data_IF_577497009758
#
_entry.id   IF_577497009758
#
_cell.length_a   1.000
_cell.length_b   1.000
_cell.length_c   1.000
_cell.angle_alpha   90.00
_cell.angle_beta   90.00
_cell.angle_gamma   90.00
#
_symmetry.space_group_name_H-M   'P 1'
#
loop_
_entity.id
_entity.type
_entity.pdbx_description
1 polymer ?
#
# COMPACT_ATOMS: atom_id res chain seq x y z
N UNK A 1 -9.42 -28.66 14.25
CA UNK A 1 -8.77 -27.47 13.46
C UNK A 1 -10.12 -26.44 13.04
N UNK A 2 -10.13 -25.64 14.01
CA UNK A 2 -11.19 -24.83 13.53
C UNK A 2 -10.49 -23.36 12.51
N UNK A 3 -10.54 -23.17 11.69
CA UNK A 3 -10.40 -22.37 10.73
C UNK A 3 -10.86 -21.34 11.17
N UNK A 4 -10.33 -20.20 12.07
CA UNK A 4 -10.45 -18.66 12.11
C UNK A 4 -10.69 -18.05 11.03
N UNK A 5 -12.15 -17.61 10.87
CA UNK A 5 -12.97 -16.48 10.09
C UNK A 5 -12.16 -15.08 10.89
N UNK A 6 -10.57 -14.94 10.18
CA UNK A 6 -10.47 -13.52 10.21
C UNK A 6 -11.61 -12.52 10.44
N UNK A 7 -12.53 -12.10 11.47
CA UNK A 7 -12.61 -10.90 11.32
C UNK A 7 -11.89 -9.81 11.17
N UNK A 8 -12.37 -8.90 9.80
CA UNK A 8 -11.69 -7.62 9.40
C UNK A 8 -12.28 -6.67 10.80
N UNK A 9 -10.82 -7.19 11.73
CA UNK A 9 -10.85 -5.83 13.06
C UNK A 9 -11.14 -4.49 12.77
N UNK A 10 -11.10 -3.44 12.83
CA UNK A 10 -10.63 -2.24 12.78
C UNK A 10 -9.93 -1.45 13.20
N UNK A 11 -8.99 -1.20 11.84
CA UNK A 11 -7.70 -0.56 12.19
C UNK A 11 -7.89 0.46 12.94
N UNK A 12 -7.25 1.42 14.24
CA UNK A 12 -6.74 2.63 15.17
C UNK A 12 -5.26 2.92 14.81
N UNK A 13 -5.52 3.72 14.36
CA UNK A 13 -4.18 4.83 14.04
C UNK A 13 -3.92 5.93 15.13
N UNK A 14 -2.67 6.17 15.92
CA UNK A 14 -2.87 6.90 16.72
C UNK A 14 -1.41 8.00 16.26
N UNK A 15 -1.73 9.42 16.04
CA UNK A 15 -0.87 10.30 15.66
C UNK A 15 -0.52 11.06 16.97
N UNK A 16 0.71 11.08 17.33
CA UNK A 16 1.14 12.37 18.52
C UNK A 16 2.54 12.68 18.03
N UNK A 17 2.65 13.45 19.21
CA UNK A 17 3.67 14.08 19.28
C UNK A 17 5.19 13.21 20.48
N UNK A 18 6.28 12.73 20.41
CA UNK A 18 6.47 11.85 21.58
C UNK A 18 6.73 12.64 22.76
N UNK A 19 7.11 14.08 22.18
CA UNK A 19 8.25 14.94 22.95
C UNK A 19 7.09 15.59 24.15
N UNK A 20 5.84 15.51 23.93
CA UNK A 20 4.74 16.32 24.52
C UNK A 20 3.60 15.14 25.14
N UNK A 21 3.07 14.23 24.18
CA UNK A 21 2.03 13.99 24.60
C UNK A 21 2.37 12.20 24.76
N UNK A 22 3.75 11.64 24.68
CA UNK A 22 4.01 10.39 24.80
C UNK A 22 3.30 9.18 26.49
N UNK A 23 2.93 10.13 27.42
CA UNK A 23 2.58 9.59 28.69
C UNK A 23 0.91 9.57 28.38
N UNK A 24 0.07 10.16 27.66
CA UNK A 24 -1.52 10.19 27.13
C UNK A 24 -1.99 9.05 26.31
N UNK A 25 -0.38 8.96 25.82
CA UNK A 25 -0.53 7.93 24.63
C UNK A 25 -0.15 6.71 24.67
N UNK A 26 0.76 6.34 25.51
CA UNK A 26 1.13 5.04 26.16
C UNK A 26 -0.46 5.09 27.16
N UNK A 27 -0.60 5.32 27.64
CA UNK A 27 -1.96 4.52 28.46
C UNK A 27 -3.35 4.85 28.26
N UNK A 28 -3.34 5.35 26.88
CA UNK A 28 -4.62 5.26 26.19
C UNK A 28 -4.60 3.90 24.86
N UNK A 29 -3.12 3.86 24.64
CA UNK A 29 -2.92 2.17 23.56
C UNK A 29 -2.94 1.37 24.75
N UNK A 30 -2.97 1.26 25.67
CA UNK A 30 -2.73 -0.17 26.51
C UNK A 30 -4.74 -0.38 26.75
N UNK A 31 -5.12 0.76 27.25
CA UNK A 31 -6.58 0.63 27.22
C UNK A 31 -7.45 0.30 25.45
N UNK A 32 -7.07 1.13 24.49
CA UNK A 32 -7.12 0.40 23.36
C UNK A 32 -6.74 -1.02 22.72
N UNK A 33 -5.64 -1.28 22.86
CA UNK A 33 -5.30 -2.78 22.66
C UNK A 33 -5.81 -3.79 23.99
N UNK A 34 -6.03 -3.41 24.89
CA UNK A 34 -6.89 -4.63 25.51
C UNK A 34 -8.25 -4.57 25.15
N UNK A 35 -9.25 -3.55 24.22
CA UNK A 35 -10.18 -4.01 23.61
C UNK A 35 -10.37 -3.80 22.60
N UNK A 36 -9.60 -3.72 21.86
CA UNK A 36 -9.55 -4.00 19.94
C UNK A 36 -8.63 -5.13 19.50
N UNK A 37 -7.63 -5.64 20.50
CA UNK A 37 -6.21 -5.91 19.93
C UNK A 37 -4.91 -5.46 20.11
N UNK A 38 -4.04 -5.88 20.29
CA UNK A 38 -3.00 -4.69 20.04
C UNK A 38 -2.39 -4.66 18.48
N UNK A 39 -2.76 -5.72 18.10
CA UNK A 39 -2.51 -5.74 16.48
C UNK A 39 -3.34 -5.13 15.25
N UNK A 40 -4.61 -4.50 16.14
CA UNK A 40 -5.21 -3.23 15.55
C UNK A 40 -5.00 -1.69 15.55
N UNK A 41 -3.94 -1.76 16.71
CA UNK A 41 -3.53 0.22 17.03
C UNK A 41 -2.28 0.60 16.75
N UNK A 42 -2.03 1.05 15.74
CA UNK A 42 -1.06 1.11 15.19
C UNK A 42 -0.99 2.48 16.09
N UNK A 43 0.46 2.56 16.56
CA UNK A 43 1.30 4.02 17.17
C UNK A 43 2.09 4.60 16.62
N UNK A 44 3.03 5.21 16.44
CA UNK A 44 3.84 5.82 15.80
C UNK A 44 5.21 4.68 15.12
N UNK A 45 5.18 4.77 13.37
CA UNK A 45 5.65 4.28 12.56
C UNK A 45 7.48 3.91 13.28
N UNK A 46 7.54 3.06 14.30
CA UNK A 46 9.17 3.39 14.82
C UNK A 46 9.60 1.91 14.22
N UNK A 47 8.66 1.03 13.35
CA UNK A 47 9.59 0.04 12.24
C UNK A 47 9.30 0.58 10.47
N UNK A 48 9.74 1.88 10.31
CA UNK A 48 10.14 2.21 8.95
C UNK A 48 11.18 1.50 8.87
N UNK A 49 11.53 0.32 8.04
CA UNK A 49 12.73 0.22 7.25
C UNK A 49 13.60 1.00 6.61
N UNK A 50 15.10 0.66 7.14
CA UNK A 50 16.09 1.27 6.79
C UNK A 50 15.83 1.08 5.40
N UNK A 51 15.69 2.44 4.07
CA UNK A 51 15.53 2.36 2.99
C UNK A 51 14.14 2.54 2.08
N UNK A 52 13.01 2.28 3.57
CA UNK A 52 11.87 2.40 2.88
C UNK A 52 11.80 4.29 2.67
N UNK A 53 10.48 4.83 1.48
CA UNK A 53 9.82 5.62 1.71
C UNK A 53 9.01 6.04 2.71
N UNK A 54 9.19 6.64 3.74
CA UNK A 54 8.49 6.76 4.70
C UNK A 54 7.26 7.32 4.41
N UNK A 55 7.04 8.35 3.83
CA UNK A 55 5.55 8.87 2.87
C UNK A 55 5.05 7.84 2.50
N UNK A 56 5.22 6.68 2.01
CA UNK A 56 4.56 6.14 0.97
C UNK A 56 4.31 4.50 2.27
N UNK A 57 4.80 4.62 3.52
CA UNK A 57 4.71 3.82 4.46
C UNK A 57 3.43 4.30 5.39
N UNK A 58 3.77 5.74 5.91
CA UNK A 58 2.70 6.70 6.48
C UNK A 58 1.34 6.76 5.63
N UNK A 59 1.68 6.83 4.06
CA UNK A 59 0.21 6.85 3.40
C UNK A 59 -0.52 5.71 3.54
N UNK A 60 0.30 4.72 3.51
CA UNK A 60 -0.81 2.96 3.57
C UNK A 60 -0.72 2.68 5.00
N UNK A 61 -0.46 3.19 5.89
CA UNK A 61 -0.50 2.63 7.32
C UNK A 61 -2.04 3.29 8.05
N UNK A 62 -1.99 4.48 7.62
CA UNK A 62 -3.31 5.08 8.02
C UNK A 62 -4.48 5.18 7.40
N UNK A 63 -3.90 4.67 5.77
CA UNK A 63 -5.29 4.99 4.54
C UNK A 63 -5.44 3.47 4.99
N UNK A 64 -5.06 2.20 5.52
CA UNK A 64 -5.75 1.02 5.61
C UNK A 64 -6.30 1.19 7.25
N UNK A 65 -6.21 2.39 7.74
CA UNK A 65 -7.35 2.33 9.38
C UNK A 65 -8.62 2.98 8.91
N UNK A 66 -9.36 2.74 10.29
CA UNK A 66 -10.87 3.05 10.07
C UNK A 66 -10.88 4.60 10.80
N UNK A 67 -9.70 4.88 11.78
CA UNK A 67 -9.96 5.67 12.70
C UNK A 67 -8.53 6.30 12.79
N UNK A 68 -8.56 7.81 12.54
CA UNK A 68 -7.13 8.16 13.12
C UNK A 68 -7.52 9.12 14.64
N UNK A 69 -6.67 8.47 15.53
CA UNK A 69 -6.62 9.06 16.92
C UNK A 69 -5.34 10.53 16.54
N UNK A 70 -6.09 11.85 16.55
CA UNK A 70 -4.79 12.93 16.55
C UNK A 70 -4.86 13.22 18.29
N UNK A 71 -3.98 13.33 18.33
CA UNK A 71 -3.10 13.17 20.40
C UNK A 71 -2.75 14.85 20.59
N UNK A 72 -3.87 15.94 20.93
CA UNK A 72 -3.47 16.93 20.46
C UNK A 72 -2.88 17.86 21.99
N UNK A 73 -1.82 18.42 22.24
CA UNK A 73 -1.46 18.75 23.72
C UNK A 73 -1.17 20.08 23.39
N UNK A 74 -0.67 20.66 24.61
CA UNK A 74 -0.42 22.63 25.18
C UNK A 74 0.22 23.08 24.08
N UNK A 75 1.61 22.17 23.29
CA UNK A 75 2.14 22.83 22.72
C UNK A 75 2.32 22.14 21.66
N UNK A 76 1.27 21.24 20.88
CA UNK A 76 0.83 20.87 19.92
C UNK A 76 1.36 21.93 18.30
N UNK A 77 0.69 22.69 18.43
CA UNK A 77 0.72 23.96 17.69
C UNK A 77 2.25 25.00 17.94
N UNK A 78 2.48 24.58 18.71
CA UNK A 78 3.58 25.59 18.79
C UNK A 78 5.45 24.93 19.03
N UNK A 79 5.21 23.54 19.02
CA UNK A 79 6.47 23.10 18.98
C UNK A 79 7.29 23.32 17.52
N UNK A 80 8.67 23.46 18.26
CA UNK A 80 9.38 24.08 17.05
C UNK A 80 10.63 23.30 16.82
N UNK A 81 11.08 22.82 15.38
CA UNK A 81 12.08 22.22 15.16
C UNK A 81 13.67 22.88 15.62
N UNK A 82 14.89 22.18 15.07
CA UNK A 82 16.21 22.67 16.05
C UNK A 82 16.36 24.21 15.58
N UNK A 83 15.77 24.55 14.37
CA UNK A 83 16.07 25.97 13.47
C UNK A 83 15.29 26.71 14.17
N UNK A 84 14.09 26.72 15.12
CA UNK A 84 13.22 27.47 15.56
C UNK A 84 11.85 27.41 14.67
N UNK A 85 11.49 26.96 13.77
CA UNK A 85 10.73 26.72 12.65
C UNK A 85 9.70 26.13 13.27
N UNK A 86 7.97 26.18 13.42
CA UNK A 86 7.03 25.81 13.95
C UNK A 86 7.13 24.21 13.15
N UNK A 87 6.85 23.03 13.36
CA UNK A 87 6.65 21.87 12.93
C UNK A 87 5.90 21.66 12.78
N UNK A 88 4.66 21.91 12.48
CA UNK A 88 3.13 22.03 11.70
C UNK A 88 3.44 22.66 10.50
N UNK A 89 4.43 23.81 10.07
CA UNK A 89 4.29 24.59 8.77
C UNK A 89 5.51 23.32 7.96
N UNK A 90 6.18 22.63 8.41
CA UNK A 90 6.82 21.75 7.75
C UNK A 90 6.06 20.77 6.90
N UNK A 91 6.05 20.48 5.69
CA UNK A 91 5.50 19.86 4.50
C UNK A 91 6.18 18.22 5.24
N UNK A 92 7.47 18.31 5.82
CA UNK A 92 7.51 16.96 5.75
C UNK A 92 7.35 16.75 7.43
N UNK A 93 6.84 17.23 7.97
CA UNK A 93 6.47 16.84 9.76
C UNK A 93 5.83 15.99 9.67
N UNK A 94 5.97 14.48 10.58
CA UNK A 94 5.34 13.11 10.38
C UNK A 94 3.93 13.12 10.99
N UNK A 95 3.81 14.14 12.00
CA UNK A 95 2.13 14.37 12.63
C UNK A 95 1.31 14.71 11.84
N UNK A 96 1.55 16.28 11.11
CA UNK A 96 1.27 16.66 9.72
C UNK A 96 0.73 15.91 8.78
N UNK A 97 1.92 14.71 8.53
CA UNK A 97 1.58 13.56 7.17
C UNK A 97 0.26 13.06 7.09
N UNK A 98 0.91 12.56 8.58
CA UNK A 98 -0.42 11.86 9.11
C UNK A 98 -1.45 11.80 9.24
N UNK A 99 -1.80 13.17 9.97
CA UNK A 99 -3.52 13.92 9.99
C UNK A 99 -4.09 13.94 8.27
N UNK A 100 -3.13 14.90 7.62
CA UNK A 100 -3.38 15.17 6.49
C UNK A 100 -3.35 14.16 5.29
N UNK A 101 -2.97 12.91 5.21
CA UNK A 101 -3.06 11.30 4.57
C UNK A 101 -4.86 11.33 5.16
N UNK A 102 -4.85 11.34 6.39
CA UNK A 102 -6.31 10.58 6.96
C UNK A 102 -7.43 11.77 6.36
N UNK A 103 -7.22 13.17 6.69
CA UNK A 103 -7.88 13.96 5.94
C UNK A 103 -8.35 13.90 4.28
N UNK A 104 -7.33 13.66 3.68
CA UNK A 104 -7.53 13.27 2.03
C UNK A 104 -7.90 12.04 2.10
N UNK A 105 -7.85 11.14 2.24
CA UNK A 105 -8.44 9.63 2.46
C UNK A 105 -10.29 9.72 3.14
N UNK A 106 -10.03 10.48 3.50
CA UNK A 106 -11.56 10.55 4.48
C UNK A 106 -11.49 9.67 5.54
N UNK A 107 -10.16 8.80 5.90
CA UNK A 107 -10.61 8.28 7.53
C UNK A 107 -10.56 9.05 8.36
N UNK A 108 -11.60 8.49 9.27
CA UNK A 108 -12.35 9.16 10.43
C UNK A 108 -11.35 9.72 11.45
N UNK A 109 -11.08 11.04 11.35
CA UNK A 109 -9.82 11.54 12.36
C UNK A 109 -11.05 12.26 13.41
N UNK A 110 -10.04 11.82 15.14
CA UNK A 110 -11.08 12.06 15.97
C UNK A 110 -9.65 12.93 16.73
N UNK A 111 -9.98 14.39 17.37
CA UNK A 111 -8.88 14.78 17.80
C UNK A 111 -9.22 14.59 19.78
N UNK A 112 -8.06 13.99 20.08
CA UNK A 112 -7.72 13.70 21.58
C UNK A 112 -7.13 15.25 22.44
N UNK A 113 -7.85 15.87 23.14
CA UNK A 113 -6.91 16.94 23.73
C UNK A 113 -6.70 16.07 25.14
N UNK A 114 -5.59 16.69 25.70
CA UNK A 114 -4.84 15.79 26.50
C UNK A 114 -4.05 17.67 27.31
N UNK A 115 -3.48 17.14 28.17
CA UNK A 115 -3.26 18.31 29.07
C UNK A 115 -3.76 19.69 29.20
N UNK A 116 -5.36 19.96 29.08
CA UNK A 116 -5.81 21.06 29.29
C UNK A 116 -5.86 21.89 28.04
N UNK A 117 -5.10 21.14 26.95
CA UNK A 117 -5.27 21.42 25.64
C UNK A 117 -6.53 22.31 24.60
N UNK A 118 -6.10 23.25 24.02
CA UNK A 118 -7.93 23.47 23.36
C UNK A 118 -7.51 22.93 21.92
N UNK A 119 -8.90 23.28 20.75
CA UNK A 119 -8.56 22.86 20.20
C UNK A 119 -8.53 23.83 19.00
N UNK A 120 -7.16 23.78 18.12
CA UNK A 120 -6.58 24.34 17.09
C UNK A 120 -8.00 25.32 16.51
N UNK A 121 -7.57 26.31 15.65
CA UNK A 121 -8.58 27.25 15.34
C UNK A 121 -7.84 27.33 13.92
N UNK A 122 -9.08 26.77 12.71
CA UNK A 122 -8.87 27.00 11.30
C UNK A 122 -7.42 27.81 10.84
N UNK A 123 -7.43 29.01 11.13
CA UNK A 123 -6.46 30.19 10.74
C UNK A 123 -4.96 29.71 11.65
N UNK A 124 -4.93 29.00 12.69
CA UNK A 124 -3.74 28.46 13.23
C UNK A 124 -3.14 27.28 12.37
N UNK A 125 -4.19 26.45 11.35
CA UNK A 125 -3.56 25.69 11.20
C UNK A 125 -3.08 25.75 9.61
N UNK A 126 -1.85 24.58 9.26
CA UNK A 126 -1.46 24.64 7.96
C UNK A 126 -3.18 24.53 7.04
N UNK A 127 -3.12 24.55 5.39
CA UNK A 127 -4.35 24.60 4.80
C UNK A 127 -5.07 23.36 4.74
N UNK A 128 -3.65 22.67 4.36
CA UNK A 128 -3.94 21.33 4.42
C UNK A 128 -4.70 20.39 6.06
N UNK A 129 -4.39 21.46 7.31
CA UNK A 129 -4.94 20.40 8.45
C UNK A 129 -5.79 21.38 8.41
N UNK A 130 -6.80 22.38 7.85
CA UNK A 130 -7.77 23.23 8.31
C UNK A 130 -9.15 22.99 8.84
N UNK A 131 -9.55 21.26 7.69
CA UNK A 131 -10.31 20.64 8.08
C UNK A 131 -10.59 19.98 9.37
N UNK A 132 -9.35 19.72 10.10
CA UNK A 132 -9.34 19.19 11.53
C UNK A 132 -9.93 20.02 12.48
N UNK A 133 -9.82 21.35 12.13
CA UNK A 133 -11.06 22.71 13.07
C UNK A 133 -12.15 22.57 13.11
N UNK A 134 -12.85 21.60 12.27
CA UNK A 134 -14.03 21.51 12.64
C UNK A 134 -14.50 20.02 12.71
N UNK A 135 -14.03 19.12 13.45
CA UNK A 135 -13.82 17.66 14.28
C UNK A 135 -14.56 18.33 15.38
N UNK A 136 -15.36 17.15 15.91
CA UNK A 136 -15.82 17.14 17.44
C UNK A 136 -14.22 16.62 17.73
N UNK A 137 -13.78 17.09 18.89
CA UNK A 137 -12.75 17.13 19.97
C UNK A 137 -13.82 16.11 21.03
N UNK A 138 -12.32 15.08 21.78
CA UNK A 138 -12.56 14.59 22.98
C UNK A 138 -11.68 14.70 23.88
N UNK A 139 -12.23 15.77 24.86
CA UNK A 139 -11.10 15.54 26.13
C UNK A 139 -10.34 14.58 26.74
N UNK A 140 -9.45 14.20 26.99
CA UNK A 140 -8.58 12.78 27.41
C UNK A 140 -8.36 13.46 29.32
N UNK A 141 -9.04 14.15 30.28
CA UNK A 141 -8.25 14.16 31.59
C UNK A 141 -7.59 13.11 32.32
N UNK A 142 -6.52 13.24 33.28
CA UNK A 142 -5.94 12.47 34.12
C UNK A 142 -6.96 12.15 34.90
N UNK A 143 -7.70 13.38 35.31
CA UNK A 143 -8.74 13.24 36.71
C UNK A 143 -9.98 12.26 36.43
N UNK A 144 -10.36 12.18 34.94
CA UNK A 144 -11.66 11.95 34.40
C UNK A 144 -11.23 10.56 33.75
N UNK A 145 -9.93 10.26 33.05
CA UNK A 145 -9.19 9.13 32.23
C UNK A 145 -10.24 7.87 32.09
N UNK A 146 -10.69 7.36 32.76
CA UNK A 146 -11.20 6.14 32.74
C UNK A 146 -12.93 6.32 31.79
N UNK A 147 -13.39 7.11 32.82
CA UNK A 147 -14.93 8.03 31.63
C UNK A 147 -14.66 8.38 30.39
N UNK A 148 -13.80 9.18 30.30
CA UNK A 148 -13.12 9.56 28.99
C UNK A 148 -13.12 8.63 28.21
N UNK A 149 -12.12 7.61 28.60
CA UNK A 149 -11.76 6.36 27.50
C UNK A 149 -12.76 5.63 27.43
N UNK A 150 -13.70 4.95 28.45
CA UNK A 150 -14.87 4.31 28.22
C UNK A 150 -15.89 5.29 27.06
N UNK A 151 -15.90 6.59 27.35
CA UNK A 151 -16.42 7.58 26.21
C UNK A 151 -15.94 7.11 24.66
N UNK A 152 -14.91 7.50 24.77
CA UNK A 152 -14.34 7.03 23.31
C UNK A 152 -14.21 5.47 23.15
N UNK A 153 -14.24 4.78 23.73
CA UNK A 153 -14.04 3.12 23.41
C UNK A 153 -15.65 3.18 22.86
N UNK A 154 -16.69 3.66 22.90
CA UNK A 154 -18.12 3.39 22.59
C UNK A 154 -18.42 3.90 21.14
N UNK A 155 -17.25 5.16 20.95
CA UNK A 155 -17.31 5.96 19.75
C UNK A 155 -16.59 5.20 18.60
N UNK A 156 -15.96 4.28 19.27
CA UNK A 156 -14.77 3.66 18.04
C UNK A 156 -15.41 2.35 17.76
N UNK A 157 -16.36 1.10 18.78
CA UNK A 157 -17.02 0.25 19.02
C UNK A 157 -17.59 0.61 17.66
N UNK A 158 -18.74 1.79 17.86
CA UNK A 158 -19.86 1.68 16.74
C UNK A 158 -19.37 2.22 15.27
N UNK A 159 -17.87 3.60 15.57
CA UNK A 159 -17.35 3.55 14.45
C UNK A 159 -16.84 2.50 13.40
N UNK A 160 -16.22 1.38 13.77
CA UNK A 160 -15.74 0.08 13.22
C UNK A 160 -17.10 -0.58 12.83
N UNK A 161 -18.05 -0.83 13.79
CA UNK A 161 -19.07 -1.72 13.32
C UNK A 161 -19.70 -1.02 12.08
N UNK A 162 -20.00 0.32 11.95
CA UNK A 162 -20.32 0.86 10.71
C UNK A 162 -19.67 0.81 9.60
N UNK A 163 -18.21 1.10 9.72
CA UNK A 163 -17.36 0.81 8.59
C UNK A 163 -17.34 -0.88 8.23
N UNK A 164 -17.15 -2.08 8.92
CA UNK A 164 -17.64 -3.14 8.54
C UNK A 164 -18.43 -3.54 7.69
N UNK A 165 -20.10 -3.39 8.55
CA UNK A 165 -21.00 -3.07 7.41
C UNK A 165 -21.10 -2.38 6.72
N UNK A 166 -20.29 -1.44 5.95
CA UNK A 166 -20.57 -0.27 5.44
C UNK A 166 -19.63 -1.74 3.78
N UNK A 167 -18.37 -2.39 4.40
CA UNK A 167 -17.50 -3.09 3.43
C UNK A 167 -18.10 -3.88 3.26
N UNK A 168 -19.06 -4.81 4.32
CA UNK A 168 -19.87 -6.07 3.98
C UNK A 168 -20.99 -6.15 2.81
N UNK A 169 -21.42 -4.78 2.51
CA UNK A 169 -22.67 -3.92 1.73
C UNK A 169 -21.91 -4.49 0.57
N UNK A 170 -20.95 -3.64 0.41
CA UNK A 170 -19.87 -3.17 -1.00
C UNK A 170 -19.89 -4.40 -1.82
N UNK A 171 -19.03 -5.32 -0.61
CA UNK A 171 -18.60 -6.72 -1.04
C UNK A 171 -19.88 -7.16 -1.78
N UNK A 172 -20.90 -7.62 -1.02
CA UNK A 172 -22.58 -8.14 -1.83
C UNK A 172 -22.51 -7.31 -2.98
N UNK A 173 -22.75 -5.87 -3.31
CA UNK A 173 -22.83 -5.46 -4.06
C UNK A 173 -21.95 -5.32 -5.40
N UNK A 174 -20.62 -6.07 -4.93
CA UNK A 174 -19.61 -5.72 -5.75
C UNK A 174 -19.97 -7.26 -6.84
N UNK A 175 -20.41 -8.79 -5.61
CA UNK A 175 -20.73 -10.26 -5.68
C UNK A 175 -21.75 -10.16 -6.76
N UNK A 176 -23.23 -9.36 -6.85
CA UNK A 176 -24.51 -9.27 -7.27
C UNK A 176 -24.03 -8.81 -9.15
N UNK A 177 -23.20 -7.80 -9.29
CA UNK A 177 -22.71 -7.15 -10.27
C UNK A 177 -22.05 -8.09 -10.80
N UNK A 178 -20.69 -8.98 -10.39
CA UNK A 178 -20.38 -10.48 -11.29
C UNK A 178 -21.35 -11.28 -11.37
N UNK A 179 -22.36 -11.55 -11.24
CA UNK A 179 -23.48 -12.60 -11.05
C UNK A 179 -24.14 -11.87 -12.65
N UNK A 180 -24.69 -10.96 -12.38
CA UNK A 180 -25.48 -10.03 -13.61
C UNK A 180 -24.82 -9.85 -14.78
N UNK A 181 -23.36 -9.83 -14.70
CA UNK A 181 -22.20 -9.70 -15.92
C UNK A 181 -21.91 -10.48 -16.46
N UNK A 182 -22.31 -12.21 -16.43
CA UNK A 182 -21.61 -13.17 -16.60
C UNK A 182 -21.93 -13.63 -17.80
N UNK A 183 -22.98 -12.75 -18.89
CA UNK A 183 -23.42 -13.46 -20.13
C UNK A 183 -22.00 -12.49 -21.11
N UNK A 184 -20.57 -13.20 -20.56
CA UNK A 184 -19.89 -12.74 -21.68
C UNK A 184 -18.61 -13.58 -21.92
N UNK A 185 -18.91 -15.09 -22.23
CA UNK A 185 -17.99 -15.99 -22.37
C UNK A 185 -16.70 -15.32 -23.53
N UNK A 186 -17.60 -14.27 -24.19
CA UNK A 186 -15.99 -13.65 -25.56
C UNK A 186 -14.91 -13.73 -24.67
N UNK A 187 -15.01 -12.38 -23.40
CA UNK A 187 -13.68 -11.52 -23.49
C UNK A 187 -12.65 -12.94 -22.10
N UNK A 188 -13.52 -13.96 -21.59
CA UNK A 188 -12.30 -14.74 -21.20
C UNK A 188 -11.75 -16.21 -22.05
N UNK A 189 -12.73 -15.88 -23.48
CA UNK A 189 -11.80 -16.85 -24.97
C UNK A 189 -11.17 -15.99 -25.23
N UNK A 190 -11.24 -14.51 -24.92
CA UNK A 190 -9.76 -14.02 -26.17
C UNK A 190 -8.79 -13.58 -25.01
N UNK A 191 -8.22 -13.91 -23.65
CA UNK A 191 -7.28 -14.03 -22.34
C UNK A 191 -6.79 -15.24 -23.06
N UNK A 192 -8.02 -16.67 -23.08
CA UNK A 192 -6.84 -17.73 -23.80
C UNK A 192 -6.26 -17.54 -24.69
N UNK A 193 -6.57 -16.97 -25.30
CA UNK A 193 -5.42 -16.98 -26.43
C UNK A 193 -4.77 -16.14 -26.76
N UNK A 194 -4.49 -15.14 -25.78
CA UNK A 194 -3.07 -14.19 -25.50
C UNK A 194 -2.19 -14.97 -24.65
N UNK A 195 -2.90 -15.83 -23.95
CA UNK A 195 -1.35 -16.85 -23.27
C UNK A 195 -0.88 -17.83 -23.37
N UNK A 196 -1.83 -18.33 -24.65
CA UNK A 196 -0.90 -19.65 -26.17
C UNK A 196 0.16 -19.27 -26.57
N UNK A 197 -0.16 -17.16 -26.87
CA UNK A 197 0.66 -16.42 -27.63
C UNK A 197 1.70 -16.48 -27.12
N UNK A 198 1.82 -16.45 -25.62
CA UNK A 198 3.22 -16.05 -24.97
C UNK A 198 3.50 -17.21 -24.54
N UNK A 199 3.15 -18.11 -24.61
CA UNK A 199 4.05 -19.67 -24.37
C UNK A 199 4.84 -19.88 -25.68
N UNK A 200 3.71 -20.00 -26.70
CA UNK A 200 4.47 -20.16 -28.13
C UNK A 200 5.68 -19.43 -28.62
N UNK A 201 5.77 -18.02 -27.90
CA UNK A 201 7.25 -17.04 -28.62
C UNK A 201 8.40 -17.44 -27.48
N UNK A 202 7.10 -17.78 -25.90
CA UNK A 202 8.43 -18.55 -25.46
C UNK A 202 9.11 -19.76 -25.74
N UNK A 203 8.92 -20.89 -26.57
CA UNK A 203 9.04 -21.96 -27.12
C UNK A 203 10.01 -21.87 -28.28
N UNK A 204 9.31 -20.47 -29.19
CA UNK A 204 10.07 -20.62 -30.27
C UNK A 204 11.47 -19.85 -29.94
N UNK A 205 11.86 -18.58 -29.00
CA UNK A 205 12.97 -18.22 -28.42
C UNK A 205 13.72 -19.23 -27.87
N UNK A 206 13.42 -20.24 -27.39
CA UNK A 206 14.20 -21.24 -26.89
C UNK A 206 15.05 -21.72 -27.76
N UNK A 207 14.28 -22.36 -28.70
CA UNK A 207 14.09 -23.18 -29.79
C UNK A 207 15.46 -22.97 -30.62
N UNK A 208 15.37 -21.19 -31.24
CA UNK A 208 16.25 -20.81 -32.13
C UNK A 208 17.63 -20.11 -31.16
N UNK A 209 17.39 -20.20 -29.68
CA UNK A 209 18.65 -20.36 -29.03
C UNK A 209 19.54 -21.43 -28.88
N UNK A 210 18.91 -22.82 -28.43
CA UNK A 210 19.76 -23.99 -28.76
C UNK A 210 19.62 -24.22 -30.33
N UNK A 211 19.07 -23.73 -31.44
CA UNK A 211 20.24 -23.44 -32.50
C UNK A 211 21.25 -22.84 -32.66
N UNK A 212 21.08 -21.80 -32.29
CA UNK A 212 21.91 -20.97 -32.26
C UNK A 212 23.29 -21.53 -31.45
N UNK A 213 23.24 -21.75 -30.60
CA UNK A 213 24.38 -22.74 -29.72
C UNK A 213 25.14 -23.65 -30.20
N UNK A 214 23.71 -24.72 -30.71
CA UNK A 214 24.59 -25.69 -31.59
C UNK A 214 25.01 -24.82 -32.92
N UNK A 215 25.06 -24.77 -33.60
CA UNK A 215 25.31 -23.99 -35.00
C UNK A 215 26.76 -23.56 -34.30
N UNK A 216 26.90 -22.69 -33.26
CA UNK A 216 28.07 -22.06 -32.94
C UNK A 216 29.14 -23.55 -32.27
N UNK A 217 28.83 -24.72 -31.73
CA UNK A 217 29.67 -25.78 -31.33
C UNK A 217 29.96 -26.48 -32.62
N UNK A 218 28.64 -26.60 -33.65
CA UNK A 218 29.63 -26.82 -34.72
C UNK A 218 30.53 -26.14 -35.43
N UNK A 219 30.73 -25.11 -35.57
CA UNK A 219 31.35 -24.29 -36.47
C UNK A 219 33.01 -24.20 -35.56
N UNK A 220 32.68 -24.32 -34.13
CA UNK A 220 34.01 -24.01 -33.26
C UNK A 220 34.62 -26.00 -33.21
N UNK A 221 34.09 -26.89 -33.82
CA UNK A 221 34.47 -27.94 -34.15
C UNK A 221 35.01 -28.02 -35.76
N UNK A 222 34.44 -27.50 -36.39
CA UNK A 222 34.84 -27.37 -37.54
C UNK A 222 36.68 -26.33 -37.54
N UNK A 223 36.47 -25.75 -37.33
CA UNK A 223 38.06 -25.00 -36.81
C UNK A 223 39.08 -25.49 -36.16
N UNK A 224 38.47 -26.80 -35.90
CA UNK A 224 40.36 -27.28 -35.02
C UNK A 224 40.48 -28.22 -35.85
N UNK A 225 39.79 -28.42 -37.05
CA UNK A 225 40.20 -29.76 -38.02
C UNK A 225 40.62 -29.08 -39.16
N UNK A 226 41.94 -28.80 -39.80
CA UNK A 226 42.32 -28.45 -41.07
C UNK A 226 42.51 -29.13 -42.00
N UNK A 227 41.20 -29.06 -42.99
CA UNK A 227 41.34 -29.89 -44.28
C UNK A 227 39.83 -29.56 -45.12
N UNK A 228 39.74 -29.50 -45.83
CA UNK A 228 39.23 -29.18 -47.50
C UNK A 228 37.88 -28.87 -47.44
N UNK A 229 37.06 -28.90 -46.53
CA UNK A 229 35.36 -29.05 -46.38
C UNK A 229 34.62 -27.67 -45.69
N UNK A 230 35.57 -26.89 -45.33
CA UNK A 230 35.19 -25.69 -44.45
C UNK A 230 33.91 -23.96 -45.27
N UNK A 231 34.44 -24.53 -46.89
CA UNK A 231 33.43 -24.17 -47.40
C UNK A 231 32.09 -24.03 -48.05
N UNK A 232 32.37 -25.72 -47.94
CA UNK A 232 30.49 -26.45 -48.06
C UNK A 232 29.73 -25.87 -46.56
N UNK A 233 30.50 -25.93 -45.32
CA UNK A 233 29.51 -26.17 -44.59
C UNK A 233 29.21 -24.47 -44.07
N UNK A 234 29.72 -23.48 -44.75
CA UNK A 234 29.47 -21.96 -44.62
C UNK A 234 28.62 -22.02 -45.35
N UNK A 235 28.10 -22.25 -46.00
CA UNK A 235 27.43 -21.86 -47.47
C UNK A 235 26.22 -22.80 -46.96
N UNK A 236 26.13 -23.83 -46.23
CA UNK A 236 24.54 -24.54 -45.90
C UNK A 236 24.28 -23.63 -44.26
N UNK A 237 24.80 -23.03 -43.33
CA UNK A 237 24.93 -22.35 -42.38
C UNK A 237 23.80 -20.92 -42.77
N UNK A 238 24.54 -20.52 -43.54
CA UNK A 238 23.94 -18.99 -44.54
C UNK A 238 22.33 -19.22 -45.24
N UNK A 239 22.20 -20.14 -45.84
CA UNK A 239 21.34 -21.04 -46.46
C UNK A 239 19.98 -20.96 -45.54
N UNK A 240 20.66 -21.82 -44.22
CA UNK A 240 19.25 -22.18 -43.04
C UNK A 240 19.17 -20.71 -42.38
N UNK A 241 19.91 -19.59 -42.14
CA UNK A 241 19.61 -18.71 -41.76
C UNK A 241 18.85 -17.77 -42.51
N UNK A 242 18.84 -17.66 -43.60
CA UNK A 242 17.55 -17.17 -45.06
C UNK A 242 16.48 -17.66 -44.81
N UNK A 243 15.73 -18.88 -44.41
CA UNK A 243 14.92 -19.73 -44.53
C UNK A 243 14.26 -19.23 -43.08
N UNK A 244 14.92 -19.11 -42.40
CA UNK A 244 14.05 -18.95 -40.69
C UNK A 244 13.99 -17.30 -40.91
N UNK A 245 14.95 -16.29 -41.29
CA UNK A 245 14.28 -14.99 -41.78
C UNK A 245 12.89 -14.32 -42.29
N UNK A 246 13.49 -14.92 -43.79
CA UNK A 246 12.07 -15.09 -44.46
C UNK A 246 10.69 -15.93 -43.91
N UNK A 247 10.98 -16.77 -43.21
CA UNK A 247 9.62 -17.50 -42.57
C UNK A 247 8.91 -16.38 -41.27
N UNK A 248 10.16 -16.17 -40.73
CA UNK A 248 8.99 -14.63 -40.05
C UNK A 248 8.65 -13.59 -39.84
N UNK A 249 8.77 -13.25 -41.31
CA UNK A 249 8.57 -12.42 -42.66
C UNK A 249 7.30 -12.59 -42.94
N UNK A 250 7.05 -13.70 -43.12
CA UNK A 250 5.61 -13.95 -43.78
C UNK A 250 4.48 -14.12 -42.91
N UNK A 251 4.52 -14.11 -41.68
CA UNK A 251 3.41 -14.28 -40.53
C UNK A 251 3.73 -13.21 -40.21
N UNK A 252 4.09 -12.12 -40.35
CA UNK A 252 3.74 -11.25 -39.63
C UNK A 252 2.90 -10.14 -40.70
N UNK A 253 2.01 -10.59 -41.88
CA UNK A 253 1.70 -9.80 -42.84
C UNK A 253 0.19 -10.36 -43.30
N UNK A 254 -0.56 -10.79 -41.80
CA UNK A 254 -2.10 -11.39 -42.00
C UNK A 254 -2.45 -11.31 -40.79
#
# INVERSE_FOLDING_TARGET
MTASTGTSSGRIFMSYRREETAYPAAWLFDRLAKRFGRDQVFKDIDSIELGDDFIEVITTAVGSCEVLLALIGNRWLTTTDQNGHRRLDNPGDFVRLEIETALTRNVRVIPILVDEARMPTADELPASLAKLARRQALELSPARFEADTQRLLRVLDRTISEAQEQAHQDAERAARHRDTGTSRPALVARLRKYRWYSVGLRVGLALCIALFIFCMLVFAKATTTPGENTITIVGAVISGVGIIVGGFAAVRGR
#
